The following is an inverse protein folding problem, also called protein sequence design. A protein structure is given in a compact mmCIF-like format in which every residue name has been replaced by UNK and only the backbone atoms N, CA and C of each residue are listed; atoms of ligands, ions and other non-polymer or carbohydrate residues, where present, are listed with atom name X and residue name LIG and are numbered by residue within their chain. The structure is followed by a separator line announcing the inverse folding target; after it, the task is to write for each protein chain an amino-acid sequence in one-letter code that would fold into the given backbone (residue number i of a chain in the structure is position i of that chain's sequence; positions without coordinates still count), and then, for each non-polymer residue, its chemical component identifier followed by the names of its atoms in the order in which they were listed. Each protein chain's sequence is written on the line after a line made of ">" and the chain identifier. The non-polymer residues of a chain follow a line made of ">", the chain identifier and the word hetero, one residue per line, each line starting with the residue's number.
data_IF_912983146638
#
_entry.id   IF_912983146638
#
_cell.length_a   1.000
_cell.length_b   1.000
_cell.length_c   1.000
_cell.angle_alpha   90.00
_cell.angle_beta   90.00
_cell.angle_gamma   90.00
#
_symmetry.space_group_name_H-M   'P 1'
#
loop_
_entity.id
_entity.type
_entity.pdbx_description
1 polymer ?
#
# COMPACT_ATOMS: atom_id res chain seq x y z
N UNK A 1 19.69 -11.13 0.26
CA UNK A 1 18.86 -11.63 -0.72
C UNK A 1 18.58 -10.78 -1.75
N UNK A 2 17.64 -9.26 -1.64
CA UNK A 2 17.73 -8.34 -2.68
C UNK A 2 18.73 -8.58 -4.50
N UNK A 3 19.94 -7.76 -3.54
CA UNK A 3 21.28 -7.93 -4.38
C UNK A 3 21.87 -9.19 -5.30
N UNK A 4 21.21 -10.23 -4.83
CA UNK A 4 21.32 -11.28 -5.64
C UNK A 4 20.37 -11.65 -6.45
N UNK A 5 19.31 -11.27 -6.69
CA UNK A 5 18.18 -11.65 -7.53
C UNK A 5 17.92 -10.52 -8.87
N UNK A 6 17.56 -11.06 -10.22
CA UNK A 6 17.37 -10.68 -11.31
C UNK A 6 16.00 -9.47 -11.13
N UNK A 7 16.11 -8.82 -11.73
CA UNK A 7 14.85 -8.17 -11.75
C UNK A 7 13.54 -9.28 -12.37
N UNK A 8 13.96 -9.93 -13.39
CA UNK A 8 12.90 -11.28 -13.47
C UNK A 8 12.23 -11.83 -12.48
N UNK A 9 13.73 -12.08 -11.38
CA UNK A 9 13.42 -13.10 -9.86
C UNK A 9 12.51 -11.86 -8.91
N UNK A 10 12.84 -10.88 -9.38
CA UNK A 10 12.17 -9.85 -7.90
C UNK A 10 10.44 -9.61 -8.59
N UNK A 11 10.07 -9.59 -10.04
CA UNK A 11 8.81 -9.44 -10.52
C UNK A 11 8.27 -10.53 -10.21
N UNK A 12 8.70 -11.84 -10.49
CA UNK A 12 8.62 -13.30 -10.16
C UNK A 12 7.88 -13.64 -8.19
N UNK A 13 8.95 -12.73 -7.37
CA UNK A 13 8.54 -12.92 -6.41
C UNK A 13 7.94 -11.84 -5.89
N UNK A 14 7.06 -10.98 -6.93
CA UNK A 14 6.31 -9.81 -5.94
C UNK A 14 5.04 -10.23 -6.68
N UNK A 15 4.71 -11.53 -7.98
CA UNK A 15 3.04 -12.25 -8.12
C UNK A 15 3.18 -12.89 -7.05
N UNK A 16 3.70 -14.00 -6.52
CA UNK A 16 3.60 -14.53 -5.64
C UNK A 16 3.36 -14.11 -4.66
N UNK A 17 3.55 -13.27 -4.07
CA UNK A 17 3.74 -12.26 -2.53
C UNK A 17 2.37 -11.76 -2.77
N UNK A 18 1.99 -11.24 -4.01
CA UNK A 18 0.84 -11.03 -4.65
C UNK A 18 -0.82 -11.76 -4.32
N UNK A 19 -0.48 -13.08 -4.90
CA UNK A 19 -1.33 -14.34 -4.80
C UNK A 19 -1.49 -14.79 -3.31
N UNK A 20 -0.45 -14.75 -2.27
CA UNK A 20 -0.35 -14.73 -0.86
C UNK A 20 -1.42 -13.52 -0.10
N UNK A 21 -1.46 -12.27 -0.97
CA UNK A 21 -1.93 -11.46 -0.19
C UNK A 21 -3.71 -11.20 -0.52
N UNK A 22 -3.58 -11.67 -2.00
CA UNK A 22 -4.83 -11.52 -2.23
C UNK A 22 -6.15 -12.98 -1.44
N UNK A 23 -5.32 -13.71 -1.50
CA UNK A 23 -5.90 -14.84 -1.07
C UNK A 23 -6.38 -14.54 0.52
N UNK A 24 -5.71 -14.09 1.21
CA UNK A 24 -5.86 -13.71 2.84
C UNK A 24 -6.63 -12.65 2.81
N UNK A 25 -6.87 -11.69 1.98
CA UNK A 25 -7.85 -10.43 1.52
C UNK A 25 -9.38 -11.04 1.68
N UNK A 26 -9.34 -12.00 0.20
CA UNK A 26 -10.43 -12.76 0.23
C UNK A 26 -11.01 -13.66 0.86
N UNK A 27 -10.02 -14.46 2.17
CA UNK A 27 -10.52 -15.28 3.16
C UNK A 27 -10.59 -13.80 4.74
N UNK A 28 -10.32 -13.03 4.70
CA UNK A 28 -10.86 -11.78 5.70
C UNK A 28 -12.50 -11.29 5.09
N UNK A 29 -12.69 -11.11 3.92
CA UNK A 29 -13.88 -10.45 3.46
C UNK A 29 -15.08 -11.69 3.50
N UNK A 30 -14.62 -12.63 3.35
CA UNK A 30 -15.43 -13.70 3.27
C UNK A 30 -16.32 -14.11 4.65
N UNK A 31 -17.12 -13.45 5.11
CA UNK A 31 -17.34 -13.79 6.64
C UNK A 31 -18.28 -15.27 6.66
N UNK A 32 -18.63 -15.66 5.87
CA UNK A 32 -19.50 -16.72 5.59
C UNK A 32 -18.25 -17.94 6.21
N UNK A 33 -17.29 -18.21 5.32
CA UNK A 33 -16.84 -19.12 5.44
C UNK A 33 -15.75 -18.88 6.62
N UNK A 34 -15.18 -18.12 7.22
CA UNK A 34 -14.89 -17.41 8.42
C UNK A 34 -15.75 -18.14 9.84
N UNK A 35 -17.08 -17.66 9.26
CA UNK A 35 -18.52 -18.32 11.08
C UNK A 35 -18.62 -19.60 10.57
N UNK A 36 -18.30 -20.83 9.94
CA UNK A 36 -18.22 -21.47 9.57
C UNK A 36 -17.04 -22.35 10.66
N UNK A 37 -15.41 -21.70 10.09
CA UNK A 37 -14.61 -22.59 11.02
C UNK A 37 -14.33 -21.91 12.12
N UNK A 38 -15.18 -20.86 12.40
CA UNK A 38 -15.60 -20.46 14.49
C UNK A 38 -16.26 -21.25 15.04
N UNK A 39 -17.41 -21.87 14.55
CA UNK A 39 -18.69 -22.73 14.82
C UNK A 39 -17.84 -23.96 15.35
N UNK A 40 -16.71 -24.35 14.08
CA UNK A 40 -16.20 -25.75 14.39
C UNK A 40 -14.84 -25.56 15.15
N UNK A 41 -14.68 -24.18 15.91
CA UNK A 41 -13.87 -24.28 16.66
C UNK A 41 -12.54 -24.52 15.91
N UNK A 42 -12.23 -24.14 15.15
CA UNK A 42 -10.69 -24.19 14.10
C UNK A 42 -9.46 -23.50 14.86
N UNK A 43 -9.85 -22.70 15.73
CA UNK A 43 -8.70 -21.64 15.85
C UNK A 43 -9.44 -21.19 17.44
N UNK A 44 -10.19 -22.40 18.26
CA UNK A 44 -10.72 -21.49 19.42
C UNK A 44 -11.59 -21.05 19.48
N UNK A 45 -12.10 -19.91 20.78
CA UNK A 45 -12.94 -19.08 20.57
C UNK A 45 -12.24 -17.71 19.58
N UNK A 46 -11.60 -17.86 19.17
CA UNK A 46 -11.16 -16.38 18.37
C UNK A 46 -11.41 -16.64 16.80
N UNK A 47 -12.46 -15.60 16.18
CA UNK A 47 -12.72 -15.75 14.93
C UNK A 47 -11.54 -15.41 13.72
N UNK A 48 -11.51 -16.84 13.04
CA UNK A 48 -9.75 -16.81 12.34
C UNK A 48 -9.82 -15.76 11.34
N UNK A 49 -8.75 -15.18 11.31
CA UNK A 49 -8.09 -14.42 9.78
C UNK A 49 -6.96 -14.34 10.06
N UNK A 50 -6.40 -13.90 8.37
CA UNK A 50 -5.33 -13.63 8.30
C UNK A 50 -4.66 -11.78 7.76
N UNK A 51 -5.42 -11.17 8.87
CA UNK A 51 -4.80 -9.85 8.58
C UNK A 51 -3.48 -9.42 8.66
N UNK A 52 -2.04 -10.31 9.40
CA UNK A 52 -1.18 -10.20 9.44
C UNK A 52 -0.32 -10.89 8.00
N UNK A 53 -0.78 -11.70 7.43
CA UNK A 53 -0.34 -12.25 6.48
C UNK A 53 -1.07 -11.23 5.01
N UNK A 54 -2.19 -10.62 4.84
CA UNK A 54 -2.58 -10.17 3.66
C UNK A 54 -2.08 -8.52 4.03
N UNK A 55 -1.25 -7.92 5.04
CA UNK A 55 -0.59 -6.68 5.39
C UNK A 55 0.78 -7.06 4.95
N UNK A 56 1.56 -7.99 5.70
CA UNK A 56 2.76 -8.42 5.37
C UNK A 56 2.71 -8.89 4.24
N UNK A 57 2.39 -9.91 3.62
CA UNK A 57 2.53 -9.81 1.99
C UNK A 57 2.71 -8.95 1.18
N UNK A 58 1.52 -7.75 1.29
CA UNK A 58 1.59 -6.52 0.51
C UNK A 58 2.88 -5.76 0.99
N UNK A 59 2.86 -5.14 2.06
CA UNK A 59 3.81 -4.73 2.51
C UNK A 59 5.78 -5.00 2.03
N UNK A 60 5.27 -6.39 1.75
CA UNK A 60 6.96 -6.52 1.30
C UNK A 60 6.73 -6.50 -0.24
N UNK A 61 5.47 -6.86 -0.99
CA UNK A 61 5.96 -6.20 -2.57
C UNK A 61 6.38 -4.87 -2.53
N UNK A 62 5.23 -3.61 -1.70
CA UNK A 62 5.68 -2.31 -1.89
C UNK A 62 7.48 -1.73 -1.20
N UNK A 63 7.74 -2.91 -0.53
CA UNK A 63 9.00 -2.42 -0.11
C UNK A 63 10.06 -3.04 -1.51
N UNK A 64 9.98 -4.28 -2.12
CA UNK A 64 10.44 -4.82 -3.19
C UNK A 64 10.31 -3.44 -3.92
N UNK A 65 9.19 -3.23 -4.79
CA UNK A 65 8.89 -2.47 -5.60
C UNK A 65 9.76 -0.87 -5.54
N UNK A 66 9.65 -0.61 -4.26
CA UNK A 66 10.10 0.84 -4.23
C UNK A 66 11.31 0.63 -4.22
N UNK A 67 12.29 -0.42 -3.32
CA UNK A 67 13.72 0.04 -3.70
C UNK A 67 14.13 -0.46 -5.14
N UNK A 68 13.16 -1.48 -5.92
CA UNK A 68 13.68 -1.35 -7.72
C UNK A 68 13.39 -0.19 -7.79
N UNK A 69 12.58 0.11 -8.08
CA UNK A 69 11.92 1.78 -8.33
C UNK A 69 13.38 2.95 -7.88
N UNK A 70 13.99 2.36 -6.80
CA UNK A 70 15.49 3.20 -6.66
C UNK A 70 16.73 3.06 -6.86
N UNK A 71 16.88 1.83 -7.43
CA UNK A 71 17.64 0.98 -7.83
C UNK A 71 18.57 1.01 -9.20
N UNK A 72 19.31 2.13 -9.63
CA UNK A 72 19.98 2.59 -10.81
C UNK A 72 20.19 1.55 -11.97
N UNK A 73 20.80 0.08 -10.82
CA UNK A 73 21.11 -0.91 -11.23
C UNK A 73 20.14 -1.61 -12.40
N UNK A 74 18.90 -1.00 -12.27
CA UNK A 74 17.49 -1.44 -12.81
C UNK A 74 16.98 0.08 -13.30
N UNK A 75 17.19 0.53 -13.89
CA UNK A 75 16.93 1.72 -14.69
C UNK A 75 15.90 1.79 -16.27
N UNK A 76 16.29 0.42 -16.48
CA UNK A 76 15.23 -0.02 -18.05
C UNK A 76 14.09 -0.49 -17.13
N UNK A 77 14.38 -1.46 -15.95
CA UNK A 77 13.08 -1.42 -16.11
C UNK A 77 11.65 -0.69 -14.97
N UNK A 78 12.31 0.38 -14.55
CA UNK A 78 11.85 1.56 -13.84
C UNK A 78 10.18 1.71 -14.27
N UNK A 79 9.74 2.04 -15.45
CA UNK A 79 8.36 2.00 -16.07
C UNK A 79 7.57 0.77 -15.92
N UNK A 80 8.11 -0.32 -16.15
CA UNK A 80 7.20 -1.33 -15.20
C UNK A 80 6.65 -1.45 -14.05
N UNK A 81 7.88 -1.27 -12.71
CA UNK A 81 8.13 -0.92 -11.79
C UNK A 81 6.83 0.05 -11.19
N UNK A 82 6.93 1.13 -11.91
CA UNK A 82 6.03 2.38 -11.48
C UNK A 82 4.61 2.20 -11.53
N UNK A 83 4.62 1.38 -13.06
CA UNK A 83 3.50 1.35 -13.43
C UNK A 83 2.53 -0.11 -12.27
N UNK A 84 3.10 -0.65 -11.76
CA UNK A 84 2.81 -1.88 -10.49
C UNK A 84 2.71 -1.47 -9.75
N UNK A 85 3.52 -0.29 -9.16
CA UNK A 85 3.79 0.33 -7.87
C UNK A 85 2.46 1.25 -7.70
N UNK A 86 2.11 2.24 -8.93
CA UNK A 86 0.55 3.09 -9.09
C UNK A 86 -0.68 2.40 -8.60
N UNK A 87 -0.97 0.75 -10.01
CA UNK A 87 -1.80 -0.04 -9.60
C UNK A 87 -1.70 -0.84 -8.16
N UNK A 88 -0.82 -0.86 -7.47
CA UNK A 88 -1.18 -1.54 -6.11
C UNK A 88 -1.50 -0.87 -5.22
N UNK A 89 -1.08 0.26 -5.33
CA UNK A 89 -1.35 1.40 -4.19
C UNK A 89 -2.69 1.83 -4.07
N UNK A 90 -2.64 2.55 -5.51
CA UNK A 90 -4.90 2.59 -5.56
C UNK A 90 -5.40 1.59 -5.26
N UNK A 91 -5.54 0.11 -5.60
CA UNK A 91 -6.13 -1.17 -4.96
C UNK A 91 -5.97 -0.70 -3.30
N UNK A 92 -4.55 -0.35 -2.98
CA UNK A 92 -4.73 -0.21 -1.73
C UNK A 92 -5.39 0.48 -0.76
N UNK A 93 -5.26 1.92 -1.85
CA UNK A 93 -5.45 3.26 -1.07
C UNK A 93 -7.40 3.23 -0.90
N UNK A 94 -7.99 2.13 -2.38
CA UNK A 94 -9.47 2.54 -2.66
C UNK A 94 -9.72 1.24 -1.50
N UNK A 95 -9.27 -0.04 -1.16
CA UNK A 95 -9.81 -0.58 -0.31
C UNK A 95 -9.57 -0.49 1.25
N UNK A 96 -8.36 0.50 1.64
CA UNK A 96 -8.76 1.02 3.32
C UNK A 96 -10.01 1.74 3.05
N UNK A 97 -10.35 2.76 1.96
CA UNK A 97 -11.66 2.87 2.49
C UNK A 97 -12.57 2.40 2.44
N UNK A 98 -12.76 1.61 1.88
CA UNK A 98 -13.96 0.78 2.25
C UNK A 98 -14.11 -0.62 3.19
N UNK A 99 -12.99 -0.01 3.67
CA UNK A 99 -13.01 -1.16 5.61
C UNK A 99 -13.73 -0.36 6.20
N UNK A 100 -14.89 -0.79 6.91
CA UNK A 100 -15.96 -1.00 7.84
C UNK A 100 -15.14 -1.21 9.39
N UNK A 101 -14.34 -2.27 9.88
CA UNK A 101 -13.93 -2.82 10.60
C UNK A 101 -12.45 -1.95 11.48
N UNK A 102 -13.27 -1.64 12.54
CA UNK A 102 -11.58 -0.81 13.14
C UNK A 102 -10.55 -1.74 13.11
N UNK A 103 -10.37 -2.77 13.59
CA UNK A 103 -9.43 -3.94 13.95
C UNK A 103 -8.74 -3.94 12.43
N UNK A 104 -9.70 -4.27 11.73
CA UNK A 104 -8.92 -3.86 10.25
C UNK A 104 -8.44 -2.98 8.97
N UNK A 105 -9.25 -1.81 9.50
CA UNK A 105 -8.04 -0.68 9.39
C UNK A 105 -6.95 -0.25 10.34
N UNK A 106 -7.33 -0.57 11.24
CA UNK A 106 -5.86 -0.73 11.66
C UNK A 106 -4.58 -1.60 11.52
N UNK A 107 -4.77 -2.53 11.26
CA UNK A 107 -3.36 -3.49 10.77
C UNK A 107 -3.35 -2.61 8.91
N UNK A 108 -4.26 -1.69 8.47
CA UNK A 108 -4.09 -1.51 7.44
C UNK A 108 -3.59 0.10 7.42
N UNK A 109 -3.25 0.88 8.58
CA UNK A 109 -2.59 1.55 8.42
C UNK A 109 -1.16 1.82 8.46
N UNK A 110 -0.41 0.84 8.53
CA UNK A 110 1.12 0.51 8.48
C UNK A 110 1.53 0.37 6.73
N UNK A 111 0.19 -0.34 5.73
CA UNK A 111 0.22 -0.11 4.48
C UNK A 111 0.22 1.28 3.75
N UNK A 112 -0.68 1.84 4.12
CA UNK A 112 -0.87 3.14 4.31
C UNK A 112 0.29 4.43 4.46
N UNK A 113 0.79 4.50 5.99
CA UNK A 113 1.79 4.78 6.10
C UNK A 113 3.32 4.19 5.20
N UNK A 114 3.53 3.42 5.05
CA UNK A 114 4.53 2.66 3.59
C UNK A 114 4.42 3.65 2.76
N UNK A 115 3.29 3.48 1.66
CA UNK A 115 2.97 3.61 0.41
C UNK A 115 3.39 5.73 0.50
N UNK A 116 2.62 6.17 1.46
CA UNK A 116 2.99 7.75 1.65
C UNK A 116 4.04 8.33 2.05
N UNK A 117 4.41 7.46 3.37
CA UNK A 117 6.49 7.85 3.48
C UNK A 117 6.62 7.47 2.36
N UNK A 118 6.79 6.85 1.39
CA UNK A 118 7.82 6.43 -0.01
C UNK A 118 7.91 7.27 -0.89
N UNK A 119 6.18 7.62 -1.20
CA UNK A 119 6.53 8.51 -2.45
C UNK A 119 7.07 9.97 -1.76
N UNK A 120 6.85 10.45 -0.63
CA UNK A 120 7.35 11.77 -0.11
C UNK A 120 8.68 11.77 -0.16
N UNK A 121 9.47 11.10 -0.44
CA UNK A 121 11.06 10.88 -0.19
C UNK A 121 11.05 10.49 -2.05
N UNK A 122 10.46 10.56 -3.32
CA UNK A 122 10.74 10.23 -3.92
C UNK A 122 11.03 11.84 -4.86
N UNK A 123 11.58 12.13 -5.81
CA UNK A 123 11.65 13.32 -6.77
C UNK A 123 10.71 13.82 -7.43
N UNK A 124 10.45 14.78 -7.85
CA UNK A 124 8.92 15.50 -7.60
C UNK A 124 8.62 14.67 -8.96
N UNK A 125 9.16 14.70 -9.96
CA UNK A 125 8.89 13.75 -11.52
C UNK A 125 7.74 12.85 -10.90
N UNK A 126 8.43 11.81 -10.00
CA UNK A 126 8.14 10.47 -9.83
C UNK A 126 7.03 10.66 -8.58
N UNK A 127 6.88 11.62 -7.92
CA UNK A 127 5.86 12.17 -6.97
C UNK A 127 4.68 12.43 -7.60
N UNK A 128 5.37 13.39 -8.06
CA UNK A 128 3.59 14.07 -9.48
C UNK A 128 3.16 12.82 -9.83
N UNK A 129 4.02 11.93 -10.53
CA UNK A 129 3.39 10.34 -10.91
C UNK A 129 2.22 9.58 -10.46
N UNK A 130 3.02 9.76 -9.17
CA UNK A 130 2.34 8.44 -8.05
C UNK A 130 0.54 9.49 -7.62
N UNK A 131 0.83 10.52 -6.84
CA UNK A 131 0.06 11.31 -6.69
C UNK A 131 -1.19 11.95 -7.27
N UNK A 132 -0.75 12.13 -8.78
CA UNK A 132 -1.49 12.36 -10.05
C UNK A 132 -2.60 11.04 -10.41
N UNK A 133 -1.84 10.24 -9.66
CA UNK A 133 -3.28 8.90 -9.61
C UNK A 133 -3.67 8.48 -8.65
N UNK A 134 -3.23 8.97 -7.08
CA UNK A 134 -3.80 8.42 -5.79
C UNK A 134 -4.85 9.95 -5.26
N UNK A 135 -4.55 10.96 -5.77
CA UNK A 135 -5.24 12.21 -5.02
C UNK A 135 -6.53 12.11 -4.66
N UNK A 136 -7.76 11.44 -5.83
CA UNK A 136 -9.46 11.08 -5.44
C UNK A 136 -9.33 10.20 -4.12
N UNK A 137 -8.45 9.17 -4.07
CA UNK A 137 -8.56 8.49 -3.11
C UNK A 137 -7.92 9.06 -1.82
N UNK A 138 -6.95 9.74 -1.92
CA UNK A 138 -6.54 10.63 -0.60
C UNK A 138 -7.55 11.68 -0.13
N UNK A 139 -8.33 12.49 -1.30
CA UNK A 139 -9.26 13.23 -0.46
C UNK A 139 -10.29 12.06 0.49
N UNK A 140 -10.59 11.22 -0.43
CA UNK A 140 -11.38 10.45 0.74
C UNK A 140 -10.99 9.97 2.49
N UNK A 141 -9.79 9.65 2.19
CA UNK A 141 -9.25 9.07 3.39
C UNK A 141 -9.20 10.16 4.37
N UNK A 142 -9.58 11.74 3.65
CA UNK A 142 -9.59 12.81 4.98
C UNK A 142 -10.72 12.50 6.00
N UNK A 143 -11.73 11.96 4.97
CA UNK A 143 -13.39 12.18 5.71
C UNK A 143 -13.28 10.95 6.91
N UNK A 144 -12.13 10.16 7.27
CA UNK A 144 -12.28 9.31 8.28
C UNK A 144 -11.38 9.70 9.13
N UNK A 145 -11.76 9.02 10.71
CA UNK A 145 -10.86 9.20 11.58
C UNK A 145 -9.76 8.65 11.99
N UNK A 146 -8.61 9.19 11.08
CA UNK A 146 -7.60 8.80 11.37
C UNK A 146 -6.83 8.86 12.40
N UNK A 147 -5.82 8.03 12.41
CA UNK A 147 -4.55 7.66 14.01
C UNK A 147 -3.72 8.96 13.31
N UNK A 148 -3.30 9.52 14.20
CA UNK A 148 -2.51 11.12 14.18
C UNK A 148 -1.30 10.75 13.58
N UNK A 149 -0.65 9.30 13.78
CA UNK A 149 0.38 9.43 12.94
C UNK A 149 -0.20 9.40 10.81
N UNK A 150 -0.70 8.92 10.39
CA UNK A 150 -1.14 8.88 9.25
C UNK A 150 -1.96 9.93 8.89
N UNK A 151 -2.73 10.96 9.77
CA UNK A 151 -3.11 12.18 9.54
C UNK A 151 -1.80 12.99 8.84
N UNK A 152 -0.78 13.33 10.09
CA UNK A 152 0.17 14.06 10.02
C UNK A 152 1.16 13.48 8.76
N UNK A 153 1.25 12.20 7.87
CA UNK A 153 2.17 11.78 6.58
C UNK A 153 1.13 12.11 5.60
N UNK A 154 -0.50 12.30 5.59
CA UNK A 154 -1.16 12.51 4.37
C UNK A 154 -1.19 14.18 4.38
N UNK A 155 -1.14 15.01 5.06
CA UNK A 155 -0.99 16.17 5.43
C UNK A 155 0.51 16.39 4.80
N UNK A 156 1.25 16.03 5.04
CA UNK A 156 2.74 15.99 4.45
C UNK A 156 2.43 16.05 2.71
N UNK A 157 1.67 14.75 2.46
CA UNK A 157 1.68 14.86 0.86
C UNK A 157 0.89 15.89 0.31
N UNK A 158 -0.10 16.69 1.26
CA UNK A 158 -1.25 17.98 0.46
C UNK A 158 0.03 18.99 0.61
N UNK A 159 1.14 19.49 1.26
CA UNK A 159 1.64 20.30 1.18
C UNK A 159 2.58 20.03 0.52
N UNK A 160 3.40 18.92 0.10
CA UNK A 160 4.09 18.88 -1.08
C UNK A 160 3.35 19.32 -2.24
N UNK A 161 2.19 18.48 -2.72
CA UNK A 161 1.36 18.95 -3.83
C UNK A 161 1.53 20.54 -4.27
N UNK A 162 1.39 21.04 -3.25
CA UNK A 162 1.16 22.60 -4.10
C UNK A 162 2.86 23.59 -5.00
N UNK A 163 3.70 23.15 -4.18
CA UNK A 163 4.81 23.53 -4.87
C UNK A 163 4.98 22.73 -6.21
N UNK A 164 5.16 21.02 -6.42
CA UNK A 164 5.22 20.34 -7.06
C UNK A 164 4.71 20.36 -8.38
N UNK A 165 2.81 21.14 -7.80
CA UNK A 165 2.20 21.50 -9.12
C UNK A 165 2.02 22.82 -9.43
N UNK A 166 2.80 23.32 -9.40
CA UNK A 166 3.23 24.61 -8.84
C UNK A 166 1.65 25.67 -8.83
N UNK A 167 0.43 25.18 -7.96
CA UNK A 167 -0.29 25.49 -7.20
C UNK A 167 -0.71 26.53 -6.72
N UNK A 168 1.42 26.39 -5.71
CA UNK A 168 1.93 27.32 -4.68
C UNK A 168 2.86 28.10 -4.97
N UNK A 169 3.05 29.44 -5.18
CA UNK A 169 4.61 29.68 -5.42
C UNK A 169 5.79 29.13 -3.98
N UNK A 170 7.04 28.30 -4.56
CA UNK A 170 7.73 28.00 -4.04
C UNK A 170 8.81 29.27 -2.83
N UNK A 171 7.35 29.71 -2.05
CA UNK A 171 8.33 30.14 -0.59
C UNK A 171 9.38 30.46 -0.12
N UNK A 172 10.53 30.50 -1.19
CA UNK A 172 11.80 30.07 -0.30
C UNK A 172 11.80 30.56 1.20
#
# INVERSE_FOLDING_TARGET
>A
MYRLLSSPHLLRLVECLMCSHRFAKTFNTNNTQRNVLWKANFKGSVKPNMLKQETQSLACVLRILFKMYSDEARRSHWPAVQKSLITISCEALEYFGSLTNEAHRDAWTSILLLILTRILKMPDERFAAHVSSYYPMLCEITCFDLKPELRSVLRRVFIRIGPVFNIISNTQ
#
